data_IF_799727818472
#
_entry.id   IF_799727818472
#
_cell.length_a   1.000
_cell.length_b   1.000
_cell.length_c   1.000
_cell.angle_alpha   90.00
_cell.angle_beta   90.00
_cell.angle_gamma   90.00
#
_symmetry.space_group_name_H-M   'P 1'
#
loop_
_entity.id
_entity.type
_entity.pdbx_description
1 polymer ?
#
# COMPACT_ATOMS: atom_id res chain seq x y z
N UNK A 1 -1.38 11.99 -15.46
CA UNK A 1 -1.06 12.54 -13.29
C UNK A 1 -0.39 13.99 -13.84
N UNK A 2 1.17 13.61 -14.57
CA UNK A 2 2.09 14.42 -14.96
C UNK A 2 2.11 15.34 -16.45
N UNK A 3 1.83 14.62 -17.13
CA UNK A 3 1.58 15.03 -18.16
C UNK A 3 0.79 16.62 -18.82
N UNK A 4 0.35 17.11 -17.99
CA UNK A 4 -0.12 18.09 -18.06
C UNK A 4 -0.24 19.15 -19.11
N UNK A 5 0.59 19.46 -19.55
CA UNK A 5 1.10 20.25 -20.46
C UNK A 5 0.17 19.86 -21.48
N UNK A 6 0.38 18.92 -21.93
CA UNK A 6 -0.43 18.57 -23.01
C UNK A 6 -1.87 18.18 -23.09
N UNK A 7 -2.57 18.85 -21.86
CA UNK A 7 -3.76 18.79 -21.86
C UNK A 7 -4.79 20.03 -22.78
N UNK A 8 -3.51 21.00 -22.96
CA UNK A 8 -4.48 22.26 -23.69
C UNK A 8 -3.80 21.91 -25.36
N UNK A 9 -2.96 21.05 -25.09
CA UNK A 9 -2.69 21.21 -27.17
C UNK A 9 -3.78 20.10 -27.57
N UNK A 10 -4.04 19.27 -26.43
CA UNK A 10 -5.15 18.11 -27.06
C UNK A 10 -7.06 18.29 -26.79
N UNK A 11 -6.94 19.41 -25.88
CA UNK A 11 -8.00 20.62 -26.07
C UNK A 11 -8.43 21.26 -26.86
N UNK A 12 -7.30 21.99 -27.68
CA UNK A 12 -7.21 23.08 -29.02
C UNK A 12 -7.78 22.03 -29.54
N UNK A 13 -7.32 20.84 -30.25
CA UNK A 13 -7.76 19.71 -31.90
C UNK A 13 -8.62 19.21 -31.41
N UNK A 14 -9.54 19.76 -29.77
CA UNK A 14 -11.25 19.50 -30.16
C UNK A 14 -11.05 18.10 -29.33
N UNK A 15 -10.18 17.24 -28.77
CA UNK A 15 -10.13 16.05 -28.34
C UNK A 15 -10.30 16.00 -27.01
N UNK A 16 -11.44 14.76 -26.65
CA UNK A 16 -11.54 14.73 -24.81
C UNK A 16 -10.09 14.22 -24.43
N UNK A 17 -10.21 14.95 -22.96
CA UNK A 17 -9.23 15.42 -22.09
C UNK A 17 -9.42 14.13 -21.09
N UNK A 18 -8.91 13.12 -20.55
CA UNK A 18 -8.90 12.62 -19.12
C UNK A 18 -7.70 12.07 -18.72
N UNK A 19 -7.54 12.56 -17.21
CA UNK A 19 -6.74 12.24 -16.57
C UNK A 19 -6.81 10.75 -16.00
N UNK A 20 -5.69 9.99 -15.89
CA UNK A 20 -5.41 8.87 -15.33
C UNK A 20 -4.61 9.12 -13.90
N UNK A 21 -5.22 8.39 -13.02
CA UNK A 21 -4.69 9.11 -11.61
C UNK A 21 -3.82 7.71 -11.33
N UNK A 22 -3.21 7.16 -11.03
CA UNK A 22 -2.28 5.96 -11.06
C UNK A 22 -2.09 5.72 -9.50
N UNK A 23 -2.50 6.48 -8.69
CA UNK A 23 -2.61 6.37 -7.03
C UNK A 23 -3.90 6.41 -6.39
N UNK A 24 -4.09 6.24 -5.14
CA UNK A 24 -5.67 6.00 -4.27
C UNK A 24 -6.38 6.86 -4.31
N UNK A 25 -7.46 7.05 -4.46
CA UNK A 25 -8.68 7.97 -4.33
C UNK A 25 -8.64 8.84 -2.98
N UNK A 26 -7.85 8.10 -1.98
CA UNK A 26 -7.78 8.95 -1.14
C UNK A 26 -6.73 9.70 -0.67
N UNK A 27 -5.87 9.49 -1.51
CA UNK A 27 -4.22 10.48 -2.26
C UNK A 27 -5.13 11.25 -2.91
N UNK A 28 -6.17 10.99 -3.77
CA UNK A 28 -6.47 12.39 -5.11
C UNK A 28 -7.43 13.11 -3.90
N UNK A 29 -8.12 12.31 -3.05
CA UNK A 29 -9.33 13.14 -2.19
C UNK A 29 -7.91 14.33 -1.29
N UNK A 30 -7.25 13.97 -0.50
CA UNK A 30 -6.29 14.81 -0.32
C UNK A 30 -5.18 16.02 -0.99
N UNK A 31 -4.87 15.63 -1.75
CA UNK A 31 -4.29 16.41 -2.78
C UNK A 31 -5.13 17.69 -3.38
N UNK A 32 -6.35 17.22 -3.40
CA UNK A 32 -7.27 18.35 -4.47
C UNK A 32 -7.72 19.05 -3.11
N UNK A 33 -7.65 18.88 -1.87
CA UNK A 33 -7.67 19.84 -0.83
C UNK A 33 -6.47 20.60 -0.65
N UNK A 34 -5.35 20.17 -0.90
CA UNK A 34 -3.87 21.17 -0.99
C UNK A 34 -3.52 22.36 -0.67
N UNK A 35 -4.19 23.12 -1.96
CA UNK A 35 -4.51 24.35 -1.92
C UNK A 35 -5.22 24.98 -1.24
N UNK A 36 -6.20 24.62 -0.91
CA UNK A 36 -6.85 25.60 0.14
C UNK A 36 -6.22 25.33 1.86
N UNK A 37 -5.66 24.34 1.57
CA UNK A 37 -4.91 23.79 3.15
C UNK A 37 -3.62 25.17 3.13
N UNK A 38 -2.98 25.06 2.30
CA UNK A 38 -1.64 26.01 2.13
C UNK A 38 -2.50 27.34 1.95
N UNK A 39 -3.09 27.85 1.60
CA UNK A 39 -3.98 29.24 0.94
C UNK A 39 -3.45 30.31 2.11
N UNK A 40 -2.74 31.20 2.26
CA UNK A 40 -2.08 32.23 2.82
C UNK A 40 -1.60 31.86 4.49
N UNK A 41 -0.55 30.63 4.30
CA UNK A 41 0.14 30.06 5.13
C UNK A 41 1.48 30.86 4.86
N UNK A 42 2.42 31.19 6.32
CA UNK A 42 3.22 32.20 5.61
C UNK A 42 4.61 30.91 6.25
N UNK A 43 4.19 29.51 6.04
CA UNK A 43 5.11 28.24 6.46
C UNK A 43 4.69 27.10 5.65
N UNK A 44 5.68 26.65 5.41
CA UNK A 44 4.95 25.10 4.68
C UNK A 44 4.58 24.28 5.57
N UNK A 45 3.88 23.00 5.17
CA UNK A 45 3.96 21.70 5.92
C UNK A 45 4.66 21.56 6.95
N UNK A 46 5.79 20.96 6.44
CA UNK A 46 6.90 20.64 7.40
C UNK A 46 6.50 21.27 8.81
N UNK A 47 6.32 22.09 9.24
CA UNK A 47 6.53 23.17 10.71
C UNK A 47 5.30 22.70 11.50
N UNK A 48 4.75 22.40 11.01
CA UNK A 48 3.28 21.73 11.64
C UNK A 48 3.63 19.88 11.82
N UNK A 49 4.67 19.64 11.24
CA UNK A 49 4.80 18.20 11.81
C UNK A 49 3.80 17.33 11.68
N UNK A 50 3.52 15.93 13.10
CA UNK A 50 2.63 15.16 12.95
C UNK A 50 1.87 15.70 13.36
N UNK A 51 1.41 17.26 13.53
CA UNK A 51 -0.52 17.67 13.79
C UNK A 51 -0.97 16.80 12.57
N UNK A 52 -2.25 16.07 12.74
CA UNK A 52 -2.93 15.59 12.65
C UNK A 52 -3.97 16.67 11.17
N UNK A 53 -4.26 16.64 9.98
CA UNK A 53 -5.16 16.96 9.21
C UNK A 53 -6.21 16.21 8.94
N UNK A 54 -7.35 16.85 9.22
CA UNK A 54 -8.81 16.68 9.04
C UNK A 54 -9.08 17.12 7.52
N UNK A 55 -9.47 16.07 6.76
CA UNK A 55 -9.60 16.49 5.05
C UNK A 55 -10.08 15.57 4.81
N UNK A 56 -11.18 16.17 4.14
CA UNK A 56 -12.75 15.17 3.44
C UNK A 56 -12.11 13.38 2.65
N UNK A 57 -12.84 13.04 3.15
CA UNK A 57 -12.60 11.82 2.67
C UNK A 57 -11.56 10.39 2.74
N UNK A 58 -11.07 11.66 3.54
CA UNK A 58 -9.38 10.27 4.10
C UNK A 58 -9.62 10.43 5.78
N UNK A 59 -9.33 9.60 6.38
CA UNK A 59 -8.89 9.46 8.09
C UNK A 59 -7.88 10.70 8.33
N UNK A 60 -8.03 11.44 9.51
CA UNK A 60 -7.03 12.20 9.90
C UNK A 60 -5.52 11.81 9.88
N UNK A 61 -4.91 12.46 8.87
CA UNK A 61 -3.06 12.17 8.88
C UNK A 61 -2.52 13.55 9.46
N UNK A 62 -1.17 12.69 9.66
CA UNK A 62 -0.03 13.55 10.19
C UNK A 62 0.29 14.85 8.94
N UNK A 63 0.31 15.94 9.46
CA UNK A 63 1.26 16.81 8.02
C UNK A 63 2.16 16.72 7.15
N UNK A 64 2.80 15.79 7.70
CA UNK A 64 4.51 15.34 7.37
C UNK A 64 4.18 14.24 6.70
N UNK A 65 3.13 13.75 6.49
CA UNK A 65 2.68 12.32 5.44
C UNK A 65 2.55 13.24 4.11
N UNK A 66 2.16 14.08 3.61
CA UNK A 66 2.37 14.79 2.39
C UNK A 66 4.18 14.63 1.58
N UNK A 67 3.68 14.06 0.46
CA UNK A 67 5.00 14.24 -0.86
C UNK A 67 6.03 15.13 0.12
N UNK A 68 7.28 15.35 0.13
CA UNK A 68 8.26 15.79 0.56
C UNK A 68 8.45 17.27 -0.82
N UNK A 69 7.96 17.49 -1.65
CA UNK A 69 7.59 18.75 -1.92
C UNK A 69 6.48 19.56 -2.23
N UNK A 70 5.75 18.93 -0.72
CA UNK A 70 4.40 19.33 -0.51
C UNK A 70 4.49 19.84 0.92
N UNK A 71 5.87 19.35 1.41
CA UNK A 71 5.99 20.21 2.87
C UNK A 71 6.96 21.39 3.03
N UNK A 72 7.38 21.83 1.61
CA UNK A 72 8.11 23.24 1.69
C UNK A 72 7.15 24.51 1.64
N UNK A 73 7.58 25.85 1.73
CA UNK A 73 7.08 26.79 1.63
C UNK A 73 6.26 26.50 0.42
N UNK A 74 4.97 27.22 0.35
CA UNK A 74 3.82 27.26 -0.64
C UNK A 74 4.05 27.83 -1.68
N UNK A 75 4.82 29.03 -1.44
CA UNK A 75 5.29 30.25 -2.32
C UNK A 75 6.71 29.74 -3.35
N UNK A 76 7.14 28.53 -2.58
CA UNK A 76 8.36 27.97 -3.67
C UNK A 76 8.34 26.93 -4.77
N UNK A 77 9.13 27.57 -5.60
CA UNK A 77 8.77 27.07 -7.31
C UNK A 77 8.15 25.63 -7.41
N UNK A 78 8.84 24.77 -6.83
CA UNK A 78 8.21 23.20 -6.97
C UNK A 78 6.92 22.94 -6.01
N UNK A 79 6.51 23.94 -5.34
CA UNK A 79 5.81 23.31 -4.27
C UNK A 79 4.23 24.07 -5.51
N UNK A 80 4.66 25.04 -5.72
CA UNK A 80 3.49 25.65 -7.17
C UNK A 80 3.38 25.13 -8.11
N UNK A 81 4.74 24.37 -8.61
CA UNK A 81 4.27 23.30 -9.64
C UNK A 81 3.93 22.01 -9.27
N UNK A 82 3.73 21.58 -8.40
CA UNK A 82 2.81 20.45 -8.10
C UNK A 82 1.86 20.85 -7.90
N UNK A 83 1.51 21.47 -7.35
CA UNK A 83 0.22 22.77 -7.06
C UNK A 83 -0.46 22.46 -8.23
N UNK A 84 -0.06 23.12 -9.14
CA UNK A 84 -0.34 23.36 -10.26
C UNK A 84 -0.93 22.15 -11.49
N UNK A 85 -0.04 20.88 -11.34
CA UNK A 85 0.13 19.88 -11.60
C UNK A 85 -1.17 19.59 -11.64
N UNK A 86 -1.38 19.42 -10.05
CA UNK A 86 -2.81 18.92 -9.37
C UNK A 86 -4.40 19.29 -9.91
N UNK A 87 -4.07 20.80 -9.87
CA UNK A 87 -4.99 21.95 -10.16
C UNK A 87 -5.77 21.22 -11.70
N UNK A 88 -4.54 20.95 -12.82
CA UNK A 88 -5.00 20.83 -14.14
C UNK A 88 -5.88 19.49 -14.08
N UNK A 89 -5.28 18.32 -13.49
CA UNK A 89 -5.80 17.39 -13.54
C UNK A 89 -7.55 17.22 -12.49
N UNK A 90 -7.84 17.88 -12.10
CA UNK A 90 -9.03 18.24 -11.86
C UNK A 90 -9.61 18.97 -13.08
N UNK A 91 -9.00 19.65 -13.74
CA UNK A 91 -9.88 20.45 -15.06
C UNK A 91 -10.18 19.56 -16.41
N UNK A 92 -9.82 18.51 -16.36
CA UNK A 92 -9.88 17.56 -17.46
C UNK A 92 -11.61 17.32 -17.22
N UNK A 93 -11.85 16.43 -18.29
CA UNK A 93 -13.25 16.17 -18.77
C UNK A 93 -14.11 14.98 -17.27
N UNK A 94 -12.98 14.11 -16.98
CA UNK A 94 -12.82 13.27 -15.86
C UNK A 94 -11.63 12.93 -15.47
N UNK A 95 -11.68 12.19 -14.16
CA UNK A 95 -10.17 11.75 -13.72
C UNK A 95 -10.73 10.36 -13.75
N UNK A 96 -9.79 9.17 -14.05
CA UNK A 96 -10.12 7.88 -13.92
C UNK A 96 -9.05 7.11 -12.87
N UNK A 97 -9.12 6.72 -11.48
CA UNK A 97 -8.39 6.61 -10.42
C UNK A 97 -8.26 4.69 -10.95
N UNK A 98 -7.25 4.46 -10.50
CA UNK A 98 -6.62 2.93 -10.51
C UNK A 98 -7.38 2.59 -8.91
N UNK A 99 -8.70 2.72 -8.60
CA UNK A 99 -8.99 1.93 -7.40
C UNK A 99 -10.94 1.28 -7.60
N UNK A 100 -11.26 0.48 -6.59
CA UNK A 100 -12.68 0.38 -7.19
C UNK A 100 -13.25 1.18 -5.61
N UNK A 101 -14.78 1.10 -6.35
CA UNK A 101 -15.75 1.59 -5.16
C UNK A 101 -15.61 1.37 -3.71
N UNK A 102 -15.72 -0.17 -3.57
CA UNK A 102 -15.86 -0.64 -2.59
C UNK A 102 -14.60 -0.79 -1.45
N UNK A 103 -13.04 -0.70 -2.05
CA UNK A 103 -11.73 -0.16 -1.48
C UNK A 103 -11.96 0.99 -0.47
N UNK A 104 -12.51 2.13 -1.71
CA UNK A 104 -11.96 3.36 -0.78
C UNK A 104 -13.68 4.52 -1.13
N UNK A 105 -14.28 3.49 -0.35
CA UNK A 105 -15.94 4.29 -0.42
C UNK A 105 -15.90 5.79 0.39
N UNK A 106 -14.94 6.05 1.19
CA UNK A 106 -14.92 7.23 1.89
C UNK A 106 -14.77 8.50 0.69
N UNK A 107 -13.65 7.90 0.16
CA UNK A 107 -13.04 9.05 -0.35
C UNK A 107 -13.56 9.27 -1.54
N UNK A 108 -13.97 8.06 -2.42
CA UNK A 108 -14.83 8.30 -4.09
C UNK A 108 -16.29 9.09 -3.26
N UNK A 109 -16.55 8.99 -2.13
CA UNK A 109 -17.96 9.62 -2.16
C UNK A 109 -17.80 11.26 -1.94
N UNK A 110 -16.51 11.41 -1.36
CA UNK A 110 -16.38 12.62 -1.08
C UNK A 110 -15.87 13.24 -2.54
N UNK A 111 -15.20 12.65 -3.22
CA UNK A 111 -14.50 13.52 -4.29
C UNK A 111 -15.95 13.71 -5.47
N UNK A 112 -16.85 12.50 -4.89
CA UNK A 112 -18.07 12.99 -6.10
C UNK A 112 -19.13 13.63 -5.45
N UNK A 113 -18.85 14.52 -4.49
CA UNK A 113 -19.51 15.40 -3.13
C UNK A 113 -19.47 16.78 -4.36
N UNK A 114 -20.99 16.94 -4.60
CA UNK A 114 -21.02 18.26 -5.64
C UNK A 114 -20.45 19.46 -5.04
N UNK A 115 -20.33 19.87 -3.70
CA UNK A 115 -19.97 20.62 -3.47
C UNK A 115 -18.10 20.63 -3.12
N UNK A 116 -17.59 19.81 -3.94
CA UNK A 116 -16.09 19.72 -3.93
C UNK A 116 -15.95 19.92 -5.49
N UNK A 117 -16.71 20.53 -6.38
CA UNK A 117 -16.54 21.23 -7.63
C UNK A 117 -15.63 20.41 -8.98
N UNK A 118 -15.75 18.94 -8.60
CA UNK A 118 -14.64 17.72 -9.08
C UNK A 118 -15.00 17.67 -10.50
N UNK A 119 -14.58 17.26 -11.75
CA UNK A 119 -15.30 16.57 -12.59
C UNK A 119 -15.73 15.10 -12.39
N UNK A 120 -16.20 14.67 -12.81
CA UNK A 120 -16.52 12.70 -12.77
C UNK A 120 -15.69 11.93 -12.17
N UNK A 121 -15.58 11.66 -11.74
CA UNK A 121 -14.37 10.43 -10.99
C UNK A 121 -15.15 9.15 -11.17
N UNK A 122 -13.77 7.70 -12.11
CA UNK A 122 -14.50 7.00 -12.37
C UNK A 122 -13.09 5.74 -11.65
N UNK A 123 -13.52 5.05 -11.32
CA UNK A 123 -13.26 4.22 -10.61
C UNK A 123 -13.19 3.00 -11.45
N UNK A 124 -11.89 2.13 -11.80
CA UNK A 124 -11.57 1.81 -13.19
C UNK A 124 -10.67 0.34 -12.44
N UNK A 125 -10.22 0.43 -11.05
CA UNK A 125 -9.03 -0.47 -11.15
C UNK A 125 -9.86 -2.00 -10.38
N UNK A 126 -8.90 -2.79 -9.95
CA UNK A 126 -7.75 -2.83 -10.14
C UNK A 126 -7.22 -3.09 -11.69
N UNK A 127 -6.24 -2.30 -12.20
CA UNK A 127 -5.89 -2.58 -13.00
C UNK A 127 -4.44 -3.04 -12.68
N UNK A 128 -4.01 -4.11 -12.86
CA UNK A 128 -2.89 -4.81 -12.79
C UNK A 128 -1.90 -5.53 -13.74
N UNK A 129 -0.61 -5.34 -13.84
CA UNK A 129 0.01 -6.18 -14.91
C UNK A 129 -0.47 -7.79 -14.95
N UNK A 130 -0.29 -8.11 -15.93
CA UNK A 130 -0.60 -9.33 -16.36
C UNK A 130 0.40 -10.73 -15.85
N UNK A 131 0.12 -11.14 -15.45
CA UNK A 131 0.92 -12.60 -14.68
C UNK A 131 1.43 -13.26 -15.77
N UNK A 132 2.93 -13.60 -15.48
CA UNK A 132 3.50 -14.23 -16.96
C UNK A 132 4.19 -13.08 -17.90
N UNK A 133 4.77 -12.39 -17.48
CA UNK A 133 5.06 -11.36 -18.55
C UNK A 133 6.99 -11.17 -18.01
N UNK A 134 7.11 -12.30 -17.20
CA UNK A 134 8.26 -12.17 -16.29
C UNK A 134 8.84 -13.62 -16.79
N UNK A 135 8.15 -14.29 -17.49
CA UNK A 135 8.87 -15.80 -17.76
C UNK A 135 10.26 -15.53 -18.18
N UNK A 136 11.05 -16.35 -17.84
CA UNK A 136 12.46 -15.90 -18.85
C UNK A 136 13.56 -14.86 -17.85
N UNK A 137 13.16 -14.39 -17.03
CA UNK A 137 14.15 -13.40 -16.02
C UNK A 137 15.05 -14.64 -15.26
N UNK A 138 16.32 -14.20 -14.76
CA UNK A 138 16.71 -15.40 -14.09
C UNK A 138 16.44 -15.37 -12.41
N UNK A 139 16.64 -16.34 -11.97
CA UNK A 139 15.64 -16.42 -10.13
C UNK A 139 14.58 -16.61 -10.58
N UNK A 140 13.71 -16.45 -11.23
CA UNK A 140 12.36 -16.68 -11.38
C UNK A 140 11.57 -18.28 -11.03
N UNK A 141 12.35 -18.68 -11.97
CA UNK A 141 11.96 -20.47 -11.56
C UNK A 141 12.42 -20.55 -10.02
N UNK A 142 13.34 -20.55 -9.48
CA UNK A 142 14.19 -21.06 -8.59
C UNK A 142 13.38 -20.13 -7.11
N UNK A 143 13.21 -18.79 -7.26
CA UNK A 143 11.83 -18.43 -6.25
C UNK A 143 10.75 -18.96 -6.08
N UNK A 144 9.90 -19.84 -7.34
CA UNK A 144 8.70 -20.35 -7.33
C UNK A 144 8.96 -21.57 -6.72
N UNK A 145 10.02 -22.24 -7.26
CA UNK A 145 10.52 -23.40 -6.64
C UNK A 145 10.28 -24.07 -4.89
N UNK A 146 11.36 -22.60 -4.61
CA UNK A 146 11.37 -22.35 -3.28
C UNK A 146 10.51 -22.26 -2.33
N UNK A 147 9.15 -21.60 -3.18
CA UNK A 147 7.57 -21.26 -2.74
C UNK A 147 6.82 -22.49 -2.33
N UNK A 148 6.99 -23.46 -3.13
CA UNK A 148 6.64 -24.68 -4.04
C UNK A 148 6.52 -25.99 -2.75
N UNK A 149 8.14 -25.44 -2.20
CA UNK A 149 8.48 -26.41 -0.58
C UNK A 149 7.68 -25.76 0.63
N UNK A 150 7.55 -24.67 0.59
CA UNK A 150 6.94 -24.20 1.81
C UNK A 150 5.08 -24.42 2.10
N UNK A 151 5.09 -24.76 3.41
CA UNK A 151 3.50 -24.67 3.97
C UNK A 151 2.61 -23.52 3.41
N UNK A 152 1.53 -23.64 2.94
CA UNK A 152 0.38 -22.71 3.08
C UNK A 152 0.72 -21.49 4.01
N UNK A 153 0.12 -20.31 3.26
CA UNK A 153 0.40 -18.95 4.09
C UNK A 153 1.23 -19.03 5.13
N UNK A 154 2.21 -19.28 5.08
CA UNK A 154 3.49 -19.67 5.98
C UNK A 154 4.87 -18.24 5.62
N UNK A 155 4.77 -17.69 4.49
CA UNK A 155 5.99 -17.31 4.13
C UNK A 155 5.35 -15.17 4.51
N UNK A 156 6.79 -15.06 4.63
CA UNK A 156 6.54 -13.55 4.89
C UNK A 156 7.12 -13.07 3.48
N UNK A 157 6.58 -12.26 2.41
CA UNK A 157 7.39 -11.61 1.82
C UNK A 157 7.88 -10.18 1.43
N UNK A 158 9.33 -9.75 1.46
CA UNK A 158 9.69 -8.44 1.36
C UNK A 158 9.64 -8.07 0.27
N UNK A 159 9.25 -6.62 -0.37
CA UNK A 159 9.78 -6.15 -1.27
C UNK A 159 9.34 -4.60 -1.40
N UNK A 160 10.21 -3.62 -1.15
CA UNK A 160 10.71 -2.18 -1.72
C UNK A 160 9.79 -1.63 -2.44
N UNK A 161 9.60 -2.27 -4.07
CA UNK A 161 9.82 -2.03 -5.54
C UNK A 161 11.15 -1.75 -5.77
N UNK A 162 11.07 -0.79 -7.12
CA UNK A 162 12.03 -0.71 -7.75
C UNK A 162 13.28 0.54 -7.05
N UNK A 163 12.52 1.36 -6.91
CA UNK A 163 12.88 2.41 -6.46
C UNK A 163 13.58 2.75 -4.98
N UNK A 164 12.79 1.53 -4.16
CA UNK A 164 12.99 1.39 -2.88
C UNK A 164 14.26 1.25 -2.35
N UNK A 165 15.43 2.14 -1.96
CA UNK A 165 16.56 2.24 -1.14
C UNK A 165 16.38 1.64 0.08
N UNK A 166 16.69 1.30 1.00
CA UNK A 166 17.21 1.01 2.41
C UNK A 166 19.18 1.11 3.05
N UNK A 167 19.47 1.51 3.59
CA UNK A 167 20.58 2.16 4.08
C UNK A 167 20.97 0.35 4.54
N UNK A 168 22.21 0.52 4.26
CA UNK A 168 22.56 -0.98 4.67
C UNK A 168 22.72 -1.12 6.20
N UNK A 169 22.45 0.02 6.98
CA UNK A 169 22.58 0.09 9.01
C UNK A 169 20.98 -0.87 8.57
N UNK A 170 20.11 -0.47 7.94
CA UNK A 170 18.50 -0.52 8.08
C UNK A 170 18.22 -1.91 7.55
N UNK A 171 19.29 -2.28 6.78
CA UNK A 171 19.11 -3.49 6.05
C UNK A 171 19.84 -4.80 7.37
N UNK A 172 20.83 -4.51 7.54
CA UNK A 172 21.14 -5.19 9.05
C UNK A 172 20.49 -5.59 9.58
N UNK A 173 19.51 -4.84 10.61
CA UNK A 173 19.32 -4.69 11.26
C UNK A 173 17.41 -5.39 10.77
N UNK A 174 16.98 -5.34 9.83
CA UNK A 174 15.93 -6.36 9.10
C UNK A 174 16.21 -8.12 9.32
N UNK A 175 17.48 -7.70 8.54
CA UNK A 175 18.17 -9.07 8.70
C UNK A 175 17.82 -10.03 10.13
N UNK A 176 18.47 -9.29 10.82
CA UNK A 176 18.92 -9.72 12.26
C UNK A 176 17.53 -10.09 12.73
N UNK A 177 16.25 -9.03 12.73
CA UNK A 177 14.81 -8.70 12.92
C UNK A 177 14.30 -10.42 12.17
N UNK A 178 14.49 -10.86 11.01
CA UNK A 178 13.73 -12.00 9.95
C UNK A 178 14.50 -13.37 10.73
N UNK A 179 15.54 -12.93 11.01
CA UNK A 179 16.55 -14.00 11.78
C UNK A 179 15.70 -14.97 13.13
N UNK A 180 15.65 -13.48 14.06
CA UNK A 180 15.11 -13.75 15.31
C UNK A 180 13.49 -14.05 15.53
N UNK A 181 13.21 -13.89 14.37
CA UNK A 181 11.83 -14.06 13.86
C UNK A 181 10.99 -15.42 13.61
N UNK A 182 11.70 -16.19 13.55
CA UNK A 182 11.78 -17.70 13.01
C UNK A 182 10.90 -17.88 12.29
N UNK A 183 10.11 -17.18 11.51
CA UNK A 183 9.64 -16.86 10.48
C UNK A 183 9.78 -17.08 9.37
N UNK A 184 9.18 -17.99 8.17
CA UNK A 184 9.79 -17.90 6.82
C UNK A 184 9.63 -16.73 5.93
N UNK A 185 10.80 -16.53 5.23
CA UNK A 185 10.58 -15.44 4.05
C UNK A 185 11.38 -15.16 3.15
N UNK A 186 10.26 -14.81 1.99
CA UNK A 186 11.31 -14.51 0.78
C UNK A 186 11.64 -12.93 0.66
N UNK A 187 12.43 -12.54 0.77
CA UNK A 187 13.64 -10.79 0.24
C UNK A 187 13.64 -10.45 -0.08
N UNK A 188 13.21 -9.99 -0.83
CA UNK A 188 13.57 -9.39 -2.04
C UNK A 188 14.82 -7.88 -1.73
N UNK A 189 15.69 -8.07 -1.84
CA UNK A 189 16.90 -6.84 -1.54
C UNK A 189 17.36 -6.16 -2.65
N UNK A 190 17.64 -5.12 -2.45
CA UNK A 190 18.44 -4.30 -4.04
C UNK A 190 19.53 -3.62 -2.74
N UNK A 191 20.69 -3.70 -2.99
CA UNK A 191 22.03 -3.45 -2.62
C UNK A 191 22.19 -1.65 -2.85
N UNK A 192 22.10 -0.72 -2.10
CA UNK A 192 22.80 0.48 -2.13
C UNK A 192 24.08 0.75 -2.82
N UNK A 193 24.46 1.49 -3.84
CA UNK A 193 25.44 1.88 -4.74
C UNK A 193 26.47 2.37 -3.63
N UNK A 194 25.74 3.34 -2.13
CA UNK A 194 27.04 3.66 -1.70
C UNK A 194 27.26 2.46 -0.31
N UNK A 195 26.55 1.61 -0.70
CA UNK A 195 27.03 0.21 0.29
C UNK A 195 28.80 -0.70 -0.20
N UNK A 196 28.70 -0.12 -1.64
CA UNK A 196 30.37 -0.83 -2.12
C UNK A 196 31.10 0.55 -1.77
N UNK A 197 31.86 0.30 -1.01
CA UNK A 197 33.04 1.03 -0.86
C UNK A 197 34.24 1.49 -2.19
N UNK A 198 34.69 2.63 -2.15
CA UNK A 198 35.48 3.25 -2.96
C UNK A 198 34.71 2.86 -4.89
N UNK A 199 34.05 3.47 -5.62
CA UNK A 199 33.84 3.22 -6.83
C UNK A 199 35.26 3.67 -7.16
N UNK A 200 36.08 2.95 -8.37
CA UNK A 200 36.87 3.59 -8.87
C UNK A 200 35.92 3.68 -10.28
N UNK A 201 36.58 4.86 -10.71
CA UNK A 201 35.90 5.87 -11.95
C UNK A 201 36.01 5.20 -12.90
N UNK A 202 36.60 4.26 -13.31
CA UNK A 202 37.29 3.39 -14.85
C UNK A 202 36.21 2.17 -14.95
N UNK A 203 35.49 1.70 -14.34
CA UNK A 203 34.97 0.56 -14.18
C UNK A 203 33.47 0.67 -15.37
N UNK A 204 33.36 0.57 -16.27
CA UNK A 204 32.16 0.49 -17.26
C UNK A 204 30.84 -0.37 -17.21
N UNK A 205 31.38 -1.03 -15.82
CA UNK A 205 30.08 -2.25 -15.46
C UNK A 205 29.82 -2.09 -13.86
N UNK A 206 28.40 -0.96 -13.62
CA UNK A 206 28.05 -0.84 -12.65
C UNK A 206 27.38 -2.41 -11.97
N UNK A 207 28.25 -3.22 -10.93
CA UNK A 207 28.40 -4.39 -11.11
C UNK A 207 27.10 -3.75 -9.35
N UNK A 208 25.87 -4.18 -8.68
CA UNK A 208 25.49 -3.86 -8.40
C UNK A 208 25.98 -4.52 -6.90
N UNK A 209 26.60 -4.32 -5.77
CA UNK A 209 27.30 -4.70 -4.66
C UNK A 209 26.64 -5.77 -4.04
N UNK A 210 27.32 -6.85 -3.44
CA UNK A 210 27.01 -8.59 -3.44
C UNK A 210 26.07 -7.76 -2.09
N UNK A 211 25.43 -9.04 -1.75
CA UNK A 211 24.56 -9.28 -0.39
C UNK A 211 25.14 -9.16 0.63
N UNK A 212 26.53 -9.64 0.78
CA UNK A 212 27.39 -9.38 2.21
C UNK A 212 28.01 -8.19 2.23
N UNK A 213 27.77 -7.22 1.42
CA UNK A 213 28.22 -5.99 1.63
C UNK A 213 26.66 -5.72 2.90
N UNK A 214 25.94 -5.93 2.62
CA UNK A 214 24.80 -5.50 3.64
C UNK A 214 24.03 -6.35 4.74
N UNK A 215 24.20 -7.49 4.50
CA UNK A 215 23.44 -8.69 5.47
C UNK A 215 24.85 -9.04 6.80
N UNK A 216 24.34 -9.22 7.92
CA UNK A 216 24.94 -9.87 9.06
C UNK A 216 25.97 -11.10 8.29
N UNK A 217 26.97 -11.25 8.88
CA UNK A 217 28.07 -12.73 8.58
C UNK A 217 26.87 -13.66 8.62
N UNK A 218 27.19 -14.64 7.74
CA UNK A 218 26.61 -15.98 8.16
C UNK A 218 24.82 -16.22 8.14
N UNK A 219 24.59 -14.66 7.49
CA UNK A 219 23.15 -14.61 8.07
C UNK A 219 22.22 -15.69 6.66
N UNK A 220 23.29 -15.88 5.78
CA UNK A 220 22.24 -16.71 4.20
C UNK A 220 22.64 -18.15 4.75
N UNK A 221 23.36 -18.75 5.36
CA UNK A 221 23.75 -19.99 5.81
C UNK A 221 22.89 -20.07 7.08
N UNK A 222 22.33 -19.25 7.92
CA UNK A 222 21.91 -19.68 9.37
C UNK A 222 20.62 -19.81 8.79
N UNK A 223 19.80 -18.77 7.82
CA UNK A 223 18.38 -18.92 7.28
C UNK A 223 18.16 -19.90 6.30
N UNK A 224 19.16 -20.16 5.24
CA UNK A 224 18.92 -21.14 4.03
C UNK A 224 17.64 -22.26 4.63
N UNK A 225 17.23 -22.82 5.54
CA UNK A 225 16.12 -23.41 5.67
C UNK A 225 14.37 -23.61 5.83
N UNK A 226 14.60 -21.60 6.09
CA UNK A 226 13.90 -20.95 6.25
C UNK A 226 13.57 -19.64 5.47
N UNK A 227 14.09 -19.25 5.02
CA UNK A 227 14.50 -17.91 4.22
C UNK A 227 15.20 -17.92 2.59
N UNK A 228 14.47 -17.45 2.09
CA UNK A 228 15.34 -16.86 0.60
C UNK A 228 15.63 -15.50 0.44
N UNK A 229 16.61 -14.84 0.49
CA UNK A 229 16.79 -13.89 -0.27
C UNK A 229 17.59 -13.62 -1.63
N UNK A 230 16.37 -13.09 -2.49
CA UNK A 230 16.94 -12.85 -3.99
C UNK A 230 17.14 -11.14 -4.19
N UNK A 231 18.21 -10.80 -4.85
CA UNK A 231 18.52 -9.62 -5.33
C UNK A 231 17.86 -8.88 -6.52
N UNK A 232 17.59 -7.81 -6.04
CA UNK A 232 17.35 -6.71 -6.97
C UNK A 232 15.88 -6.63 -7.60
N UNK A 233 15.26 -8.31 -7.67
CA UNK A 233 14.24 -8.24 -8.17
C UNK A 233 13.42 -9.43 -7.63
N UNK A 234 12.22 -9.78 -7.66
CA UNK A 234 11.22 -11.21 -8.03
C UNK A 234 10.02 -10.71 -8.74
N UNK A 235 9.24 -12.09 -8.52
CA UNK A 235 8.37 -12.38 -9.61
C UNK A 235 6.78 -12.10 -8.67
N UNK A 236 7.16 -10.31 -8.55
CA UNK A 236 6.03 -10.31 -7.25
C UNK A 236 4.26 -10.39 -7.51
N UNK A 237 4.40 -10.85 -8.26
CA UNK A 237 2.86 -10.92 -8.53
C UNK A 237 2.33 -12.62 -8.83
N UNK A 238 3.31 -13.51 -8.94
CA UNK A 238 3.23 -14.19 -8.88
C UNK A 238 3.57 -14.93 -7.51
N UNK A 239 4.58 -14.44 -6.46
CA UNK A 239 4.64 -14.49 -5.28
C UNK A 239 3.77 -14.14 -4.14
N UNK A 240 2.76 -13.24 -4.92
CA UNK A 240 1.36 -12.45 -4.08
C UNK A 240 0.30 -13.90 -3.91
N UNK A 241 0.09 -14.10 -5.22
CA UNK A 241 -0.76 -15.08 -5.62
C UNK A 241 -0.44 -16.61 -5.09
N UNK A 242 0.81 -16.72 -4.59
CA UNK A 242 1.51 -18.13 -4.50
C UNK A 242 0.70 -18.63 -2.95
N UNK A 243 -0.12 -19.65 -2.61
CA UNK A 243 -0.14 -20.50 -2.03
C UNK A 243 0.51 -20.00 -0.53
N UNK A 244 1.88 -20.32 -0.92
CA UNK A 244 2.88 -19.98 0.47
C UNK A 244 3.10 -18.82 1.09
N UNK A 245 2.61 -18.31 0.42
CA UNK A 245 2.82 -16.21 0.97
C UNK A 245 1.74 -15.73 2.03
N UNK A 246 1.84 -15.70 3.16
CA UNK A 246 1.14 -15.10 3.92
C UNK A 246 0.38 -14.33 4.56
N UNK A 247 1.80 -12.90 4.50
CA UNK A 247 2.11 -11.68 4.32
C UNK A 247 2.98 -10.71 3.57
N UNK A 248 2.41 -9.73 3.44
CA UNK A 248 3.67 -8.68 2.48
C UNK A 248 4.42 -7.58 3.39
N UNK A 249 5.76 -7.52 3.39
CA UNK A 249 6.10 -6.14 4.05
C UNK A 249 6.30 -5.82 2.71
N UNK A 250 5.66 -4.16 3.22
CA UNK A 250 5.08 -3.56 1.32
C UNK A 250 5.60 -2.22 1.62
N UNK A 251 7.00 -1.38 0.60
CA UNK A 251 6.72 0.54 0.93
C UNK A 251 5.46 1.09 0.55
N UNK A 252 4.22 -0.13 0.23
CA UNK A 252 2.77 0.88 -0.06
C UNK A 252 2.70 1.75 -0.79
N UNK A 253 3.14 1.45 -2.33
CA UNK A 253 3.25 1.99 -3.55
C UNK A 253 2.31 1.63 -4.19
N UNK A 254 1.10 2.28 -5.06
CA UNK A 254 -0.11 2.09 -4.64
C UNK A 254 -0.27 0.65 -5.94
N UNK A 255 0.52 0.45 -6.64
CA UNK A 255 0.22 -0.70 -7.72
C UNK A 255 0.64 -1.91 -6.88
N UNK A 256 1.62 -1.84 -6.08
CA UNK A 256 1.72 -3.21 -5.16
C UNK A 256 0.66 -3.30 -4.38
N UNK A 257 0.06 -2.08 -3.54
CA UNK A 257 -1.27 -2.47 -2.68
C UNK A 257 -2.32 -3.45 -3.51
N UNK A 258 -2.64 -3.01 -4.72
CA UNK A 258 -3.73 -3.15 -5.33
C UNK A 258 -3.24 -4.59 -6.13
N UNK A 259 -2.03 -5.33 -5.77
CA UNK A 259 -1.72 -6.97 -6.50
C UNK A 259 -1.92 -7.86 -5.33
N UNK A 260 -1.34 -7.02 -3.77
CA UNK A 260 -1.70 -7.37 -2.60
C UNK A 260 -3.05 -8.10 -2.15
N UNK A 261 -3.98 -6.81 -2.53
CA UNK A 261 -5.64 -6.72 -2.31
C UNK A 261 -6.12 -7.90 -3.14
N UNK A 262 -5.62 -8.39 -4.62
CA UNK A 262 -6.10 -8.92 -5.23
C UNK A 262 -5.64 -10.68 -5.19
N UNK A 263 -4.54 -10.67 -4.53
CA UNK A 263 -4.24 -11.69 -3.66
C UNK A 263 -4.84 -12.21 -2.63
N UNK A 264 -5.49 -11.21 -1.68
CA UNK A 264 -6.23 -11.55 -0.46
C UNK A 264 -4.79 -11.09 0.61
N UNK A 265 -3.89 -10.98 0.08
CA UNK A 265 -2.39 -11.51 0.98
C UNK A 265 -2.50 -9.91 2.14
N UNK A 266 -2.70 -10.02 3.18
CA UNK A 266 -2.69 -8.97 4.13
C UNK A 266 -1.07 -8.48 4.15
N UNK A 267 -0.97 -6.82 4.36
CA UNK A 267 0.53 -6.13 4.07
C UNK A 267 0.94 -5.67 5.64
N UNK A 268 1.77 -5.78 5.88
CA UNK A 268 2.35 -4.74 6.82
C UNK A 268 3.24 -3.32 5.92
N UNK A 269 2.91 -2.66 6.69
CA UNK A 269 3.45 -1.16 5.91
C UNK A 269 4.65 -0.42 6.09
N UNK A 270 4.97 -0.09 5.45
CA UNK A 270 6.65 0.22 5.52
C UNK A 270 7.12 1.74 4.50
N UNK A 271 6.17 2.73 4.67
CA UNK A 271 6.23 3.70 3.59
C UNK A 271 7.80 3.83 3.63
N UNK A 272 8.46 4.64 2.23
CA UNK A 272 9.78 5.20 2.07
C UNK A 272 9.80 6.92 1.24
N UNK A 273 8.85 6.32 0.08
CA UNK A 273 8.89 7.46 -0.64
C UNK A 273 7.35 8.08 -1.44
N UNK A 274 7.55 9.17 -1.88
CA UNK A 274 5.93 9.48 -3.01
C UNK A 274 4.91 9.38 -2.11
N UNK A 275 3.51 9.35 -2.00
CA UNK A 275 2.62 9.12 -1.58
C UNK A 275 2.59 8.05 -0.11
N UNK A 276 3.49 7.01 -0.28
CA UNK A 276 3.40 5.98 0.47
C UNK A 276 3.00 6.26 1.63
N UNK A 277 3.36 7.23 2.71
CA UNK A 277 2.91 7.48 3.66
C UNK A 277 1.03 7.83 3.80
N UNK A 278 0.86 8.70 2.95
CA UNK A 278 -0.66 8.99 3.09
C UNK A 278 -1.29 7.38 2.76
N UNK A 279 -0.99 6.79 1.68
CA UNK A 279 -1.54 5.38 1.24
C UNK A 279 -1.31 4.76 2.56
N UNK A 280 -0.53 4.58 3.46
CA UNK A 280 -0.08 3.80 4.87
C UNK A 280 -1.46 4.12 5.51
N UNK A 281 -1.90 5.52 6.00
CA UNK A 281 -3.14 5.63 6.63
C UNK A 281 -4.05 5.18 6.44
N UNK A 282 -4.83 5.06 4.94
CA UNK A 282 -5.66 4.65 4.31
C UNK A 282 -5.70 3.18 4.84
N UNK A 283 -4.87 2.39 4.18
CA UNK A 283 -4.42 1.33 4.74
C UNK A 283 -4.79 0.07 6.05
N UNK A 284 -4.09 1.25 7.21
CA UNK A 284 -3.77 1.07 8.98
C UNK A 284 -5.62 1.54 9.76
N UNK A 285 -6.11 2.62 8.88
CA UNK A 285 -7.24 3.06 9.20
C UNK A 285 -8.33 2.02 9.37
N UNK A 286 -9.11 2.36 10.30
CA UNK A 286 -10.20 1.03 10.39
C UNK A 286 -11.15 0.79 9.82
N UNK A 287 -11.14 1.61 8.49
CA UNK A 287 -11.92 1.42 6.70
C UNK A 287 -11.02 0.49 5.56
N UNK A 288 -9.81 0.32 6.15
CA UNK A 288 -9.00 -0.51 5.23
C UNK A 288 -8.33 -2.01 5.36
N UNK A 289 -7.57 -2.59 4.64
CA UNK A 289 -8.23 -4.03 4.79
C UNK A 289 -8.35 -4.59 6.00
N UNK A 290 -9.03 -4.83 6.54
CA UNK A 290 -9.16 -5.33 7.91
C UNK A 290 -9.23 -7.11 8.03
N UNK A 291 -8.13 -7.83 8.66
CA UNK A 291 -8.10 -8.91 8.37
C UNK A 291 -9.78 -9.65 9.31
N UNK A 292 -10.34 -10.28 8.61
CA UNK A 292 -11.54 -11.40 8.98
C UNK A 292 -10.68 -12.46 10.19
N UNK A 293 -10.81 -12.94 10.96
CA UNK A 293 -10.48 -13.54 11.51
C UNK A 293 -9.59 -13.37 13.19
N UNK A 294 -10.71 -13.81 14.22
CA UNK A 294 -10.21 -13.70 15.42
C UNK A 294 -9.96 -12.67 16.78
N UNK A 295 -10.71 -12.68 17.18
CA UNK A 295 -10.95 -12.01 18.84
C UNK A 295 -9.87 -11.75 19.80
N UNK A 296 -9.46 -10.59 20.46
CA UNK A 296 -8.79 -10.62 21.48
C UNK A 296 -7.90 -9.74 20.95
N UNK A 297 -7.51 -8.73 22.18
CA UNK A 297 -6.25 -8.10 22.54
C UNK A 297 -6.07 -6.68 21.89
N UNK A 298 -6.76 -5.51 21.95
CA UNK A 298 -5.88 -4.47 21.67
C UNK A 298 -4.49 -4.74 22.74
N UNK A 299 -3.34 -4.34 21.47
CA UNK A 299 -1.78 -3.72 21.81
C UNK A 299 -1.43 -2.98 21.29
N UNK A 300 -1.58 -1.86 22.11
CA UNK A 300 -0.76 -0.05 20.93
C UNK A 300 0.40 -0.69 20.65
N UNK A 301 0.74 -0.89 19.25
CA UNK A 301 2.40 -0.74 19.02
C UNK A 301 2.38 0.65 19.16
N UNK A 302 3.64 1.18 19.90
CA UNK A 302 4.55 1.98 20.33
C UNK A 302 5.08 2.40 19.39
N UNK A 303 5.52 3.82 18.79
CA UNK A 303 6.55 4.36 18.25
C UNK A 303 7.55 4.38 18.83
N UNK A 304 8.20 4.04 18.52
CA UNK A 304 9.75 3.97 19.08
C UNK A 304 10.93 4.80 18.34
N UNK A 305 10.95 6.04 18.46
CA UNK A 305 11.98 6.94 17.86
C UNK A 305 13.29 6.79 18.51
N UNK A 306 14.32 7.22 17.52
CA UNK A 306 15.46 6.58 18.24
C UNK A 306 16.07 7.67 18.21
N UNK A 307 16.33 8.23 19.91
CA UNK A 307 17.10 9.31 19.98
C UNK A 307 18.11 8.76 21.49
N UNK A 308 19.43 9.02 21.16
CA UNK A 308 20.33 8.86 22.39
C UNK A 308 19.75 9.74 23.87
N UNK A 309 20.75 9.14 24.57
CA UNK A 309 20.83 9.75 26.33
C UNK A 309 20.68 9.24 27.57
N UNK A 310 22.16 8.89 27.39
CA UNK A 310 23.18 8.91 28.55
C UNK A 310 22.23 8.13 30.05
N UNK A 311 23.55 7.21 30.24
CA UNK A 311 22.84 6.13 31.32
C UNK A 311 23.04 6.95 32.55
N UNK A 312 23.04 5.68 33.44
CA UNK A 312 22.85 6.36 35.32
C UNK A 312 22.64 4.23 35.60
N UNK A 313 23.74 4.20 36.02
CA UNK A 313 23.35 2.74 37.36
C UNK A 313 22.63 3.32 38.55
N UNK A 314 22.10 2.10 38.84
CA UNK A 314 21.62 1.93 40.01
C UNK A 314 21.09 0.65 40.51
N UNK A 315 22.02 -0.05 41.26
CA UNK A 315 22.01 -1.40 42.27
C UNK A 315 20.92 -1.59 43.03
N UNK A 316 20.49 -3.14 43.28
CA UNK A 316 19.28 -3.58 44.32
C UNK A 316 18.96 -4.40 44.23
N UNK A 317 19.54 -5.21 44.57
CA UNK A 317 19.08 -6.53 45.75
C UNK A 317 17.57 -7.30 45.79
N UNK A 318 17.46 -8.47 45.27
CA UNK A 318 17.36 -10.10 45.67
C UNK A 318 15.70 -10.02 46.69
N UNK A 319 15.30 -10.72 46.38
CA UNK A 319 14.47 -11.64 47.18
C UNK A 319 13.04 -12.15 46.86
N UNK A 320 12.75 -13.61 46.70
CA UNK A 320 13.10 -14.54 47.23
C UNK A 320 11.60 -15.31 47.57
N UNK A 321 11.41 -16.75 47.60
CA UNK A 321 10.01 -17.35 47.57
C UNK A 321 8.97 -17.82 46.71
N UNK A 322 9.04 -19.42 46.43
CA UNK A 322 8.73 -20.45 46.49
C UNK A 322 7.58 -20.80 47.28
N UNK A 323 6.78 -21.61 46.99
CA UNK A 323 5.46 -22.06 47.87
C UNK A 323 4.52 -22.37 46.45
N UNK A 324 4.36 -23.83 45.80
CA UNK A 324 4.13 -24.45 45.64
C UNK A 324 3.14 -25.03 46.39
N UNK A 325 2.07 -26.05 45.27
CA UNK A 325 0.49 -26.87 46.14
C UNK A 325 -0.50 -25.96 45.77
N UNK A 326 -1.27 -26.60 44.85
CA UNK A 326 -1.82 -27.65 44.25
C UNK A 326 -3.54 -28.51 44.79
N UNK A 327 -3.58 -29.07 43.56
CA UNK A 327 -4.81 -30.34 43.70
C UNK A 327 -5.87 -29.67 43.51
N UNK A 328 -6.80 -30.34 42.52
CA UNK A 328 -8.54 -29.89 42.34
C UNK A 328 -9.30 -30.14 41.17
N UNK A 329 -9.58 -31.84 41.03
CA UNK A 329 -10.21 -32.01 39.63
C UNK A 329 -11.50 -31.66 39.71
N UNK A 330 -12.02 -31.07 38.32
CA UNK A 330 -13.63 -31.23 38.31
C UNK A 330 -13.98 -31.14 36.70
N UNK A 331 -14.40 -32.33 36.46
CA UNK A 331 -15.17 -32.91 35.25
C UNK A 331 -16.44 -31.92 34.74
N UNK A 332 -17.12 -31.89 33.36
CA UNK A 332 -17.94 -31.49 32.70
C UNK A 332 -17.63 -30.71 31.43
N UNK A 333 -17.95 -31.87 30.23
CA UNK A 333 -19.44 -32.08 29.91
C UNK A 333 -19.39 -31.41 28.18
N UNK A 334 -19.30 -32.39 27.49
CA UNK A 334 -20.14 -31.81 25.91
C UNK A 334 -20.40 -30.66 25.80
N UNK A 335 -20.27 -29.14 24.78
CA UNK A 335 -21.37 -29.87 23.68
C UNK A 335 -20.64 -29.46 22.21
N UNK A 336 -20.99 -30.55 21.21
CA UNK A 336 -20.59 -29.87 19.96
C UNK A 336 -21.58 -29.08 19.52
N UNK A 337 -21.71 -27.81 18.44
CA UNK A 337 -22.38 -26.95 17.56
C UNK A 337 -22.31 -27.16 16.66
N UNK A 338 -22.80 -28.28 15.76
CA UNK A 338 -22.74 -28.45 14.32
C UNK A 338 -23.61 -27.13 14.00
N UNK A 339 -22.99 -26.30 12.59
CA UNK A 339 -23.99 -25.27 12.11
C UNK A 339 -24.48 -25.91 11.29
N UNK A 340 -26.10 -25.38 11.12
CA UNK A 340 -27.33 -26.12 10.06
C UNK A 340 -27.12 -24.93 9.44
N UNK A 341 -27.33 -25.35 7.90
CA UNK A 341 -27.28 -23.96 7.08
C UNK A 341 -28.20 -23.54 6.78
N UNK A 342 -28.51 -22.05 6.50
CA UNK A 342 -29.91 -21.11 6.27
C UNK A 342 -30.32 -20.95 5.12
N UNK A 343 -31.40 -21.20 4.96
CA UNK A 343 -32.38 -21.19 3.71
C UNK A 343 -32.23 -20.03 2.26
N UNK A 344 -32.13 -20.49 1.45
CA UNK A 344 -31.56 -19.56 0.74
C UNK A 344 -33.33 -19.00 0.04
N UNK A 345 -33.74 -18.07 0.40
CA UNK A 345 -35.12 -17.61 -0.61
C UNK A 345 -34.67 -17.44 -1.91
N UNK A 346 -35.78 -18.08 -2.08
CA UNK A 346 -36.36 -18.13 -4.19
C UNK A 346 -37.17 -17.10 -3.83
N UNK A 347 -36.87 -15.96 -5.07
CA UNK A 347 -37.70 -15.17 -5.61
C UNK A 347 -39.05 -16.03 -6.63
N UNK A 348 -39.75 -15.45 -6.34
CA UNK A 348 -40.70 -15.76 -8.20
C UNK A 348 -40.75 -15.37 -9.07
N UNK A 349 -40.61 -15.71 -10.25
CA UNK A 349 -41.09 -14.64 -11.62
C UNK A 349 -42.70 -14.56 -11.50
N UNK A 350 -42.90 -13.33 -11.50
CA UNK A 350 -43.99 -13.49 -11.93
C UNK A 350 -44.07 -12.65 -13.78
N UNK A 351 -44.57 -13.49 -14.82
CA UNK A 351 -44.80 -12.93 -15.85
C UNK A 351 -46.05 -12.27 -16.27
N UNK A 352 -46.36 -11.48 -16.86
CA UNK A 352 -47.55 -11.11 -17.16
C UNK A 352 -47.66 -10.47 -18.53
N UNK A 353 -48.54 -11.39 -20.00
CA UNK A 353 -48.45 -10.73 -20.84
C UNK A 353 -48.95 -9.69 -21.48
N UNK A 354 -48.70 -9.36 -22.70
CA UNK A 354 -49.38 -8.96 -23.74
C UNK A 354 -50.41 -8.36 -23.71
N UNK A 355 -50.57 -7.26 -24.23
CA UNK A 355 -52.12 -6.62 -24.67
C UNK A 355 -51.67 -5.08 -25.98
N UNK A 356 -51.35 -5.77 -27.39
CA UNK A 356 -51.48 -5.11 -28.70
C UNK A 356 -52.10 -4.47 -29.44
N UNK A 357 -52.17 -2.98 -30.15
CA UNK A 357 -52.65 -2.62 -30.54
C UNK A 357 -52.72 -0.86 -30.84
N UNK A 358 -52.29 -0.04 -31.74
CA UNK A 358 -52.11 -0.37 -33.35
C UNK A 358 -51.45 1.11 -33.67
N UNK A 359 -50.77 1.44 -34.50
CA UNK A 359 -50.48 2.52 -35.43
C UNK A 359 -50.77 3.99 -35.16
N UNK A 360 -50.20 4.56 -35.88
CA UNK A 360 -50.25 5.79 -36.70
C UNK A 360 -48.62 6.16 -37.07
N UNK A 361 -48.33 6.50 -38.16
CA UNK A 361 -47.89 7.65 -38.99
C UNK A 361 -48.21 8.87 -38.62
N UNK A 362 -47.63 9.93 -38.73
CA UNK A 362 -46.34 10.63 -39.62
C UNK A 362 -46.49 12.17 -39.25
N UNK A 363 -45.59 13.17 -39.88
CA UNK A 363 -44.00 13.48 -39.88
C UNK A 363 -43.70 14.54 -39.50
N UNK A 364 -42.08 14.90 -40.28
CA UNK A 364 -41.33 15.84 -39.18
C UNK A 364 -41.40 17.35 -39.85
N UNK A 365 -41.22 18.48 -39.29
CA UNK A 365 -41.18 19.42 -40.28
C UNK A 365 -39.48 20.18 -39.55
N UNK A 366 -38.99 20.73 -40.39
CA UNK A 366 -37.92 21.54 -40.32
C UNK A 366 -38.52 22.68 -40.04
N UNK A 367 -37.64 23.21 -39.57
CA UNK A 367 -37.05 25.04 -40.10
C UNK A 367 -37.11 25.79 -38.84
N UNK A 368 -35.62 27.03 -39.51
CA UNK A 368 -35.11 27.87 -38.95
C UNK A 368 -33.90 27.17 -37.61
#
# INVERSE_FOLDING_TARGET
MFCVDAIDVVAAAGVPVYTFFASCASCLSALTQFPALVAGRQTGLKDLGDTPLDLLGVPPMPASHFTEVMLEHPEGEVCKAITEIWRCNTETMGVLVNTFEQLESRAVRSLRDPGRNMPPVYCVGPLLAGAGNDKGKDGVDECLAWLDAQPDGSVVFLCFGSMGVLSAKQLKEMAVGLERSGHRFLWCVRVPAAAAGHVDEHSEQEQEPELDAVLPEGFLERTKNKGMVVKSWAPQVEVLRHRATGAFVTHCGWNSVLESVAAGVPMLCWPLYAEQKMNKVWMTAGDGVRRSGGGGGQGEAGDDDGGRGRGRAAQGAAKGSQGRGGGGAGGRGLVAGGLSPVPVGREESRSRREGSSSSSEQPANLEC
#
